data_IF_934322758998
#
_entry.id   IF_934322758998
#
_cell.length_a   1.000
_cell.length_b   1.000
_cell.length_c   1.000
_cell.angle_alpha   90.00
_cell.angle_beta   90.00
_cell.angle_gamma   90.00
#
_symmetry.space_group_name_H-M   'P 1'
#
loop_
_entity.id
_entity.type
_entity.pdbx_description
1 polymer ?
#
# COMPACT_ATOMS: atom_id res chain seq x y z
N UNK A 1 26.73 3.65 11.81
CA UNK A 1 26.02 3.70 13.14
C UNK A 1 25.33 4.99 13.00
N UNK A 2 26.52 6.32 13.20
CA UNK A 2 26.43 7.34 13.06
C UNK A 2 25.29 8.29 12.53
N UNK A 3 24.87 7.92 11.39
CA UNK A 3 24.00 8.29 10.37
C UNK A 3 22.47 7.34 10.30
N UNK A 4 22.81 6.19 11.56
CA UNK A 4 21.13 5.77 11.62
C UNK A 4 20.38 6.53 12.09
N UNK A 5 20.47 7.28 13.41
CA UNK A 5 19.65 7.90 14.43
C UNK A 5 19.36 9.37 13.39
N UNK A 6 20.06 9.56 12.96
CA UNK A 6 19.50 10.87 11.79
C UNK A 6 18.65 10.30 11.11
N UNK A 7 18.78 9.09 10.36
CA UNK A 7 18.03 8.59 9.55
C UNK A 7 16.45 8.13 10.09
N UNK A 8 16.99 7.58 11.28
CA UNK A 8 15.61 7.12 12.25
C UNK A 8 14.73 8.64 12.41
N UNK A 9 15.04 9.46 13.15
CA UNK A 9 14.66 10.55 13.32
C UNK A 9 14.45 11.23 12.28
N UNK A 10 14.81 11.21 10.86
CA UNK A 10 14.18 11.90 10.23
C UNK A 10 12.68 11.33 9.72
N UNK A 11 12.54 9.85 9.56
CA UNK A 11 11.63 9.13 9.44
C UNK A 11 10.42 9.10 10.21
N UNK A 12 10.61 9.02 11.57
CA UNK A 12 9.91 9.41 12.45
C UNK A 12 9.50 10.43 12.53
N UNK A 13 9.93 11.54 12.07
CA UNK A 13 9.26 12.88 12.22
C UNK A 13 8.12 13.03 10.92
N UNK A 14 8.44 12.88 9.65
CA UNK A 14 8.40 12.64 8.44
C UNK A 14 7.24 11.48 8.42
N UNK A 15 7.20 10.37 9.18
CA UNK A 15 5.83 9.75 9.04
C UNK A 15 4.90 9.82 10.73
N UNK A 16 5.30 10.93 11.04
CA UNK A 16 4.28 11.01 12.75
C UNK A 16 5.08 9.59 13.45
N UNK A 17 5.21 8.72 13.42
CA UNK A 17 5.51 7.60 14.09
C UNK A 17 6.02 8.14 15.49
N UNK A 18 5.02 7.10 16.86
CA UNK A 18 5.40 7.48 17.97
C UNK A 18 6.38 6.51 18.50
N UNK A 19 7.74 6.56 18.08
CA UNK A 19 8.89 5.64 18.33
C UNK A 19 9.77 6.09 19.22
N UNK A 20 9.69 5.79 20.66
CA UNK A 20 10.80 6.29 21.62
C UNK A 20 11.93 6.07 21.06
N UNK A 21 12.48 7.40 20.48
CA UNK A 21 13.92 7.56 20.26
C UNK A 21 14.91 7.21 20.90
N UNK A 22 14.93 7.36 22.78
CA UNK A 22 15.58 7.17 23.49
C UNK A 22 16.02 5.23 23.68
N UNK A 23 15.31 4.35 22.86
CA UNK A 23 14.74 3.05 23.21
C UNK A 23 15.89 2.72 22.50
N UNK A 24 16.52 3.34 20.82
CA UNK A 24 17.21 3.28 20.37
C UNK A 24 18.46 3.90 20.40
N UNK A 25 19.62 2.13 20.71
CA UNK A 25 21.20 2.55 21.13
C UNK A 25 21.64 3.06 19.97
N UNK A 26 22.77 4.21 20.31
CA UNK A 26 23.62 5.20 19.33
C UNK A 26 24.53 3.64 18.83
N UNK A 27 25.05 2.81 19.34
CA UNK A 27 25.81 1.76 18.80
C UNK A 27 25.33 0.36 19.81
N UNK A 28 25.32 0.03 18.47
CA UNK A 28 24.49 -1.81 18.32
C UNK A 28 25.82 -2.96 17.95
N UNK A 29 26.41 -3.54 19.08
CA UNK A 29 27.74 -3.79 18.90
C UNK A 29 27.52 -5.41 18.24
N UNK A 30 25.99 -5.78 18.42
CA UNK A 30 25.65 -7.37 17.51
C UNK A 30 25.28 -6.57 16.27
N UNK A 31 24.86 -5.46 15.99
CA UNK A 31 24.17 -5.45 14.68
C UNK A 31 25.83 -4.71 13.70
N UNK A 32 26.52 -3.89 14.34
CA UNK A 32 27.82 -3.85 13.56
C UNK A 32 28.25 -5.28 13.76
N UNK A 33 28.77 -6.48 14.03
CA UNK A 33 29.64 -7.46 13.96
C UNK A 33 28.97 -8.40 12.99
N UNK A 34 27.32 -8.79 13.09
CA UNK A 34 27.07 -9.51 11.94
C UNK A 34 27.21 -8.82 10.68
N UNK A 35 26.93 -7.43 10.58
CA UNK A 35 27.11 -6.42 9.24
C UNK A 35 28.93 -6.41 8.77
N UNK A 36 29.49 -6.38 9.65
CA UNK A 36 30.92 -6.64 9.08
C UNK A 36 30.97 -7.85 8.55
N UNK A 37 30.71 -9.33 9.82
CA UNK A 37 30.77 -10.43 9.00
C UNK A 37 30.49 -10.44 7.71
N UNK A 38 29.11 -10.08 7.46
CA UNK A 38 28.31 -9.78 5.97
C UNK A 38 29.64 -9.56 5.12
N UNK A 39 29.68 -8.69 5.45
CA UNK A 39 31.20 -7.56 4.81
C UNK A 39 32.13 -8.20 4.33
N UNK A 40 32.62 -9.06 5.15
CA UNK A 40 33.78 -9.92 4.98
C UNK A 40 33.35 -10.74 3.81
N UNK A 41 32.47 -11.73 4.30
CA UNK A 41 31.65 -12.79 3.12
C UNK A 41 32.19 -12.22 2.01
N UNK A 42 31.57 -11.21 1.52
CA UNK A 42 30.96 -11.00 0.12
C UNK A 42 32.38 -10.47 -0.01
N UNK A 43 33.39 -9.69 0.70
CA UNK A 43 34.80 -9.62 -0.15
C UNK A 43 35.91 -10.62 -0.22
N UNK A 44 35.46 -11.97 0.58
CA UNK A 44 35.89 -12.92 0.43
C UNK A 44 35.48 -13.82 -0.79
N UNK A 45 34.14 -13.84 -1.55
CA UNK A 45 33.24 -14.18 -2.54
C UNK A 45 33.83 -13.26 -3.63
N UNK A 46 34.10 -12.16 -3.69
CA UNK A 46 34.45 -10.90 -4.62
C UNK A 46 35.77 -11.46 -4.70
N UNK A 47 37.10 -11.82 -4.32
CA UNK A 47 38.52 -11.85 -3.86
C UNK A 47 38.26 -13.19 -4.69
N UNK A 48 37.90 -14.45 -4.27
CA UNK A 48 37.90 -15.27 -5.02
C UNK A 48 37.57 -15.82 -6.46
N UNK A 49 36.21 -14.71 -6.75
CA UNK A 49 35.85 -14.47 -7.89
C UNK A 49 37.09 -13.85 -8.58
N UNK A 50 37.59 -12.67 -8.84
CA UNK A 50 38.80 -11.94 -9.09
C UNK A 50 39.87 -12.91 -9.36
N UNK A 51 40.25 -13.77 -8.72
CA UNK A 51 41.09 -14.61 -8.32
C UNK A 51 41.11 -15.33 -9.03
N UNK A 52 40.19 -16.15 -9.58
CA UNK A 52 39.47 -17.38 -10.85
C UNK A 52 39.97 -16.59 -11.91
N UNK A 53 39.27 -15.39 -12.41
CA UNK A 53 39.71 -14.70 -13.19
C UNK A 53 41.02 -14.33 -14.04
N UNK A 54 41.87 -14.21 -12.84
CA UNK A 54 43.10 -13.71 -12.78
C UNK A 54 43.79 -14.98 -12.80
N UNK A 55 43.69 -16.04 -12.69
CA UNK A 55 44.23 -17.16 -12.89
C UNK A 55 43.79 -18.46 -13.97
N UNK A 56 42.81 -17.31 -14.93
CA UNK A 56 42.68 -17.93 -16.31
C UNK A 56 43.15 -17.13 -16.98
N UNK A 57 43.67 -15.98 -16.87
CA UNK A 57 44.08 -14.91 -17.81
C UNK A 57 45.38 -14.64 -17.96
N UNK A 58 45.72 -15.01 -19.40
CA UNK A 58 47.59 -15.02 -19.13
C UNK A 58 48.09 -13.65 -19.25
N UNK A 59 48.98 -13.39 -18.63
CA UNK A 59 49.85 -11.67 -18.24
C UNK A 59 49.45 -11.16 -19.70
N UNK A 60 50.08 -11.92 -20.64
CA UNK A 60 50.01 -11.38 -22.58
C UNK A 60 48.32 -10.87 -22.88
N UNK A 61 47.39 -11.47 -22.60
CA UNK A 61 46.40 -11.28 -22.39
C UNK A 61 45.55 -10.34 -21.71
N UNK A 62 45.87 -9.73 -20.71
CA UNK A 62 45.45 -8.63 -20.07
C UNK A 62 46.07 -7.49 -20.54
N UNK A 63 47.35 -7.81 -21.05
CA UNK A 63 47.45 -6.04 -22.27
C UNK A 63 47.09 -6.47 -23.35
N UNK A 64 46.66 -7.24 -23.92
CA UNK A 64 45.78 -7.29 -25.13
C UNK A 64 44.59 -7.41 -25.02
N UNK A 65 43.94 -7.24 -23.95
CA UNK A 65 42.36 -7.25 -23.65
C UNK A 65 41.71 -5.80 -23.95
N UNK A 66 42.78 -5.01 -23.74
CA UNK A 66 42.48 -3.82 -23.90
C UNK A 66 42.50 -3.54 -25.63
N UNK A 67 42.96 -3.75 -26.24
CA UNK A 67 42.71 -4.16 -28.16
C UNK A 67 42.14 -5.18 -28.60
N UNK A 68 41.48 -6.14 -27.70
CA UNK A 68 40.82 -7.05 -28.44
C UNK A 68 39.35 -6.65 -28.60
N UNK A 69 39.28 -6.97 -30.31
CA UNK A 69 37.96 -6.44 -30.80
C UNK A 69 37.03 -7.26 -30.47
N UNK A 70 35.95 -6.39 -29.60
CA UNK A 70 35.03 -6.31 -28.68
C UNK A 70 33.81 -7.68 -29.38
N UNK A 71 33.66 -8.88 -28.50
CA UNK A 71 32.61 -10.05 -29.59
C UNK A 71 31.49 -9.59 -30.09
N UNK A 72 31.68 -9.62 -31.63
CA UNK A 72 30.38 -9.48 -32.17
C UNK A 72 28.98 -10.21 -31.39
N UNK A 73 28.30 -9.28 -31.13
CA UNK A 73 27.09 -9.56 -30.36
C UNK A 73 26.37 -10.45 -31.58
N UNK A 74 25.79 -11.93 -31.07
CA UNK A 74 24.81 -12.29 -32.11
C UNK A 74 23.52 -12.16 -31.27
N UNK A 75 22.71 -11.95 -32.50
CA UNK A 75 21.19 -11.69 -32.00
C UNK A 75 20.82 -13.22 -31.71
N UNK A 76 19.95 -13.56 -30.32
CA UNK A 76 19.52 -14.95 -29.98
C UNK A 76 18.20 -14.63 -29.87
N UNK A 77 17.10 -15.35 -30.86
CA UNK A 77 15.63 -14.86 -30.83
C UNK A 77 15.09 -15.41 -29.60
N UNK A 78 15.53 -16.55 -29.75
CA UNK A 78 14.91 -17.76 -28.43
C UNK A 78 14.63 -17.42 -26.71
N UNK A 79 15.91 -16.54 -26.64
CA UNK A 79 16.30 -15.95 -25.37
C UNK A 79 15.19 -15.05 -24.82
N UNK A 80 15.07 -13.62 -26.43
CA UNK A 80 14.03 -12.42 -25.83
C UNK A 80 12.26 -12.93 -26.52
N UNK A 81 12.33 -14.18 -26.95
CA UNK A 81 10.90 -14.80 -27.01
C UNK A 81 10.72 -15.17 -25.56
N UNK A 82 11.49 -16.01 -25.09
CA UNK A 82 11.13 -16.70 -23.68
C UNK A 82 11.29 -15.73 -22.41
N UNK A 83 12.43 -14.25 -22.67
CA UNK A 83 12.14 -12.95 -21.57
C UNK A 83 10.58 -12.27 -21.83
N UNK A 84 10.27 -12.27 -22.89
CA UNK A 84 9.36 -11.60 -23.41
C UNK A 84 7.92 -12.32 -22.59
N UNK A 85 7.84 -13.64 -23.09
CA UNK A 85 7.30 -14.63 -22.10
C UNK A 85 6.75 -14.90 -20.74
N UNK A 86 8.26 -15.08 -20.38
CA UNK A 86 8.48 -14.50 -18.59
C UNK A 86 7.43 -13.71 -18.10
N UNK A 87 8.01 -12.19 -18.85
CA UNK A 87 7.48 -11.18 -18.40
C UNK A 87 5.81 -11.16 -18.41
N UNK A 88 5.06 -11.69 -19.41
CA UNK A 88 3.79 -11.58 -19.53
C UNK A 88 3.26 -13.07 -18.76
N UNK A 89 3.55 -13.84 -18.41
CA UNK A 89 3.58 -15.12 -17.71
C UNK A 89 3.27 -14.25 -16.05
N UNK A 90 4.27 -13.58 -15.68
CA UNK A 90 4.20 -12.69 -14.27
C UNK A 90 3.23 -11.90 -14.44
N UNK A 91 2.99 -10.90 -15.23
CA UNK A 91 1.86 -10.14 -14.98
C UNK A 91 0.41 -10.88 -15.32
N UNK A 92 0.37 -11.87 -16.01
CA UNK A 92 -0.85 -13.27 -16.06
C UNK A 92 -1.53 -13.23 -14.64
N UNK A 93 -0.14 -13.92 -13.85
CA UNK A 93 -0.03 -14.38 -12.66
C UNK A 93 -0.68 -13.27 -11.61
N UNK A 94 0.15 -12.30 -11.79
CA UNK A 94 -0.05 -10.93 -10.57
C UNK A 94 -1.55 -11.06 -10.93
N UNK A 95 -2.23 -10.72 -12.08
CA UNK A 95 -3.44 -10.09 -12.37
C UNK A 95 -4.34 -11.06 -11.97
N UNK A 96 -4.20 -12.65 -11.53
CA UNK A 96 -4.87 -13.50 -11.33
C UNK A 96 -5.44 -13.34 -10.14
N UNK A 97 -4.97 -12.37 -8.95
CA UNK A 97 -5.21 -12.27 -7.26
C UNK A 97 -6.39 -11.61 -7.71
N UNK A 98 -7.38 -10.60 -8.32
CA UNK A 98 -8.11 -10.17 -8.86
C UNK A 98 -9.61 -11.24 -8.87
N UNK A 99 -9.14 -12.30 -9.26
CA UNK A 99 -10.23 -13.23 -9.19
C UNK A 99 -10.56 -13.66 -7.70
N UNK A 100 -10.02 -13.27 -6.94
CA UNK A 100 -10.47 -13.69 -5.14
C UNK A 100 -10.75 -14.90 -5.44
N UNK A 101 -11.67 -16.26 -4.14
CA UNK A 101 -11.09 -17.27 -4.05
C UNK A 101 -10.92 -18.50 -5.18
N UNK A 102 -10.95 -18.43 -6.56
CA UNK A 102 -11.15 -19.12 -8.06
C UNK A 102 -9.69 -18.60 -8.41
N UNK A 103 -8.50 -17.65 -7.61
CA UNK A 103 -7.54 -17.52 -8.29
C UNK A 103 -6.51 -18.74 -7.89
N UNK A 104 -5.29 -19.11 -8.60
CA UNK A 104 -4.05 -19.48 -8.18
C UNK A 104 -3.67 -19.30 -7.14
N UNK A 105 -3.40 -18.07 -6.59
CA UNK A 105 -2.98 -17.83 -4.93
C UNK A 105 -3.94 -18.08 -3.99
N UNK A 106 -4.83 -18.24 -4.27
CA UNK A 106 -5.50 -19.14 -2.50
C UNK A 106 -5.39 -20.17 -3.29
N UNK A 107 -5.93 -21.03 -4.01
CA UNK A 107 -5.31 -22.98 -4.35
C UNK A 107 -4.26 -22.96 -3.97
N UNK A 108 -3.07 -22.53 -4.25
CA UNK A 108 -1.43 -22.92 -4.00
C UNK A 108 -0.85 -22.18 -2.85
N UNK A 109 -1.52 -21.14 -1.99
CA UNK A 109 -1.04 -19.96 -1.41
C UNK A 109 0.13 -18.64 -1.76
N UNK A 110 -0.59 -18.00 -1.02
CA UNK A 110 0.38 -16.04 -1.28
C UNK A 110 1.63 -16.14 -1.39
N UNK A 111 2.76 -17.18 -0.88
CA UNK A 111 3.70 -17.00 -0.31
C UNK A 111 4.75 -17.53 -1.75
N UNK A 112 4.67 -18.96 -2.26
CA UNK A 112 4.98 -19.30 -3.43
C UNK A 112 4.41 -18.91 -4.52
N UNK A 113 3.16 -18.00 -4.90
CA UNK A 113 3.04 -17.70 -6.09
C UNK A 113 3.79 -15.98 -6.62
N UNK A 114 3.86 -15.51 -4.93
CA UNK A 114 4.40 -14.20 -5.24
C UNK A 114 6.07 -14.60 -5.33
N UNK A 115 6.94 -15.37 -4.65
CA UNK A 115 7.94 -15.89 -5.10
C UNK A 115 7.91 -16.09 -6.62
N UNK A 116 7.22 -16.92 -7.35
CA UNK A 116 7.78 -16.98 -8.80
C UNK A 116 7.11 -16.08 -9.63
N UNK A 117 6.02 -15.50 -9.21
CA UNK A 117 6.16 -14.11 -10.18
C UNK A 117 7.16 -13.41 -9.78
N UNK A 118 7.76 -13.67 -8.86
CA UNK A 118 8.73 -12.13 -8.43
C UNK A 118 10.31 -12.66 -9.36
N UNK A 119 10.72 -14.15 -9.32
CA UNK A 119 11.87 -14.99 -10.48
C UNK A 119 11.02 -14.71 -11.81
N UNK A 120 9.49 -14.96 -12.66
CA UNK A 120 9.50 -14.80 -13.48
C UNK A 120 9.79 -12.86 -13.93
N UNK A 121 9.38 -12.90 -13.13
CA UNK A 121 9.51 -10.97 -13.81
C UNK A 121 11.00 -10.94 -13.73
N UNK A 122 11.63 -11.06 -12.67
CA UNK A 122 13.24 -10.75 -12.86
C UNK A 122 14.05 -11.19 -13.96
N UNK A 123 13.94 -12.57 -13.60
CA UNK A 123 14.65 -13.63 -15.29
C UNK A 123 14.31 -13.48 -16.28
N UNK A 124 12.65 -12.56 -16.57
CA UNK A 124 12.15 -12.56 -17.59
C UNK A 124 12.92 -11.08 -17.95
N UNK A 125 12.76 -10.13 -17.41
CA UNK A 125 13.62 -8.42 -17.67
C UNK A 125 15.17 -8.88 -18.10
N UNK A 126 16.02 -9.64 -17.48
CA UNK A 126 16.94 -9.89 -17.58
C UNK A 126 17.34 -10.87 -19.04
N UNK A 127 16.51 -11.72 -19.31
CA UNK A 127 16.68 -12.14 -20.79
C UNK A 127 16.22 -11.24 -22.03
N UNK A 128 15.34 -10.48 -21.66
CA UNK A 128 14.62 -9.91 -22.31
C UNK A 128 15.36 -8.64 -22.79
N UNK A 129 16.05 -7.68 -21.55
CA UNK A 129 16.67 -6.32 -22.01
C UNK A 129 18.29 -7.22 -22.75
N UNK A 130 18.84 -8.49 -22.07
CA UNK A 130 19.65 -8.88 -22.63
C UNK A 130 19.95 -9.34 -24.53
N UNK A 131 18.94 -9.95 -24.66
CA UNK A 131 18.61 -10.13 -26.33
C UNK A 131 17.63 -9.09 -26.66
N UNK A 132 17.16 -8.03 -26.65
CA UNK A 132 16.42 -7.22 -27.06
C UNK A 132 17.35 -6.02 -27.85
N UNK A 133 17.92 -5.76 -27.15
CA UNK A 133 18.90 -4.66 -27.14
C UNK A 133 19.92 -5.68 -28.65
N UNK A 134 20.52 -6.29 -28.64
CA UNK A 134 21.20 -6.54 -30.15
C UNK A 134 20.00 -6.71 -31.13
N UNK A 135 18.78 -7.07 -30.88
CA UNK A 135 17.52 -6.97 -32.10
C UNK A 135 17.22 -5.75 -32.36
N UNK A 136 17.62 -4.58 -31.70
CA UNK A 136 16.71 -3.07 -31.94
C UNK A 136 18.65 -2.56 -32.66
N UNK A 137 19.74 -3.15 -32.48
CA UNK A 137 20.70 -2.77 -33.40
C UNK A 137 20.74 -3.36 -34.56
N UNK A 138 20.11 -4.83 -34.17
CA UNK A 138 19.79 -5.53 -36.05
C UNK A 138 19.11 -4.66 -37.17
N UNK A 139 17.77 -4.50 -36.49
CA UNK A 139 17.00 -3.34 -37.02
C UNK A 139 17.76 -2.40 -38.07
N UNK A 140 18.16 -1.72 -36.46
CA UNK A 140 18.78 -0.69 -37.32
C UNK A 140 19.59 -0.92 -38.23
N UNK A 141 20.76 -1.07 -38.15
CA UNK A 141 21.82 -1.26 -39.29
C UNK A 141 20.54 -2.04 -40.49
N UNK A 142 19.85 -3.12 -40.79
CA UNK A 142 19.07 -3.26 -41.97
C UNK A 142 18.53 -2.21 -42.85
N UNK A 143 18.16 -0.91 -42.13
CA UNK A 143 17.38 -0.49 -42.54
C UNK A 143 18.41 0.76 -43.37
N UNK A 144 18.99 0.70 -44.40
CA UNK A 144 20.26 1.58 -44.82
C UNK A 144 19.63 2.96 -45.14
N UNK A 145 18.50 3.09 -45.39
CA UNK A 145 17.67 4.26 -46.43
C UNK A 145 17.76 5.49 -44.76
N UNK A 146 17.24 5.24 -43.64
CA UNK A 146 17.65 5.67 -41.94
C UNK A 146 18.51 6.15 -41.85
N UNK A 147 19.55 4.79 -42.05
CA UNK A 147 21.09 4.97 -41.18
C UNK A 147 22.24 5.81 -41.76
N UNK A 148 22.04 5.73 -43.30
CA UNK A 148 23.15 7.13 -43.56
C UNK A 148 22.26 7.98 -43.79
N UNK A 149 21.46 8.75 -43.34
CA UNK A 149 21.23 10.21 -43.25
C UNK A 149 22.01 11.09 -43.18
N UNK A 150 22.37 12.21 -43.14
CA UNK A 150 23.73 13.28 -42.46
C UNK A 150 24.45 12.95 -41.44
N UNK A 151 23.15 13.20 -40.02
CA UNK A 151 23.60 13.52 -38.41
C UNK A 151 23.34 11.83 -38.39
N UNK A 152 22.93 11.11 -38.53
CA UNK A 152 22.31 9.33 -38.04
C UNK A 152 23.75 8.88 -38.72
N UNK A 153 24.45 9.21 -39.04
CA UNK A 153 26.04 8.50 -39.53
C UNK A 153 26.58 8.36 -38.43
N UNK A 154 26.74 9.34 -37.53
CA UNK A 154 27.59 9.77 -36.79
C UNK A 154 26.95 9.04 -35.06
N UNK A 155 25.48 9.40 -34.63
CA UNK A 155 24.85 8.96 -33.43
C UNK A 155 24.83 7.95 -33.76
N UNK A 156 24.20 7.31 -34.56
CA UNK A 156 23.33 5.92 -34.51
C UNK A 156 24.63 5.34 -34.38
N UNK A 157 26.47 5.04 -34.43
CA UNK A 157 26.49 4.25 -34.17
C UNK A 157 27.57 4.00 -32.51
N UNK A 158 27.47 5.43 -32.40
CA UNK A 158 27.61 5.67 -31.27
C UNK A 158 26.69 5.32 -29.94
N UNK A 159 25.47 5.40 -30.14
CA UNK A 159 24.31 5.20 -29.26
C UNK A 159 24.46 3.26 -29.35
N UNK A 160 24.30 3.07 -30.73
CA UNK A 160 24.34 1.44 -30.69
C UNK A 160 25.63 1.09 -30.07
N UNK A 161 26.75 1.82 -29.96
CA UNK A 161 27.92 1.43 -29.08
C UNK A 161 28.00 1.47 -27.69
N UNK A 162 27.31 2.71 -27.27
CA UNK A 162 27.06 2.60 -25.75
C UNK A 162 25.90 2.01 -25.18
N UNK A 163 25.18 1.70 -25.74
CA UNK A 163 24.32 0.92 -25.34
C UNK A 163 24.23 -0.87 -25.28
N UNK A 164 25.21 -1.78 -26.19
CA UNK A 164 26.04 -2.59 -25.98
C UNK A 164 26.64 -2.51 -25.19
N UNK A 165 27.61 -1.54 -24.82
CA UNK A 165 29.30 -1.65 -23.90
C UNK A 165 28.14 -1.48 -22.22
N UNK A 166 26.95 -1.12 -22.23
CA UNK A 166 26.88 -0.80 -20.93
C UNK A 166 24.95 -1.74 -20.32
N UNK A 167 25.44 -2.29 -21.55
CA UNK A 167 24.02 -3.22 -21.19
C UNK A 167 23.59 -4.47 -20.37
N UNK A 168 25.07 -4.16 -19.51
CA UNK A 168 24.42 -4.93 -17.80
C UNK A 168 24.38 -4.15 -16.75
N UNK A 169 24.65 -2.46 -17.34
CA UNK A 169 24.43 -2.09 -16.23
C UNK A 169 22.84 -0.85 -16.50
N UNK A 170 22.58 -1.13 -17.40
CA UNK A 170 20.67 -1.04 -17.81
C UNK A 170 20.15 -2.22 -17.26
N UNK A 171 20.50 -3.24 -17.30
CA UNK A 171 19.96 -4.12 -16.69
C UNK A 171 19.87 -4.55 -14.81
N UNK A 172 20.90 -3.95 -14.37
CA UNK A 172 20.73 -3.08 -12.92
C UNK A 172 20.13 -2.37 -12.64
N UNK A 173 20.33 -1.17 -13.59
CA UNK A 173 19.25 -0.01 -13.06
C UNK A 173 18.25 0.04 -13.65
N UNK A 174 17.63 -0.75 -14.67
CA UNK A 174 16.21 -1.28 -14.56
C UNK A 174 15.74 -2.08 -13.39
N UNK A 175 16.27 -2.89 -13.03
CA UNK A 175 15.80 -4.02 -12.02
C UNK A 175 16.03 -3.27 -10.87
N UNK A 176 16.70 -2.37 -10.41
CA UNK A 176 16.92 -1.81 -9.00
C UNK A 176 16.01 -0.27 -8.92
N UNK A 177 15.73 0.36 -10.42
CA UNK A 177 14.35 1.26 -10.35
C UNK A 177 13.27 0.49 -10.25
N UNK A 178 12.98 -0.69 -10.42
CA UNK A 178 11.68 -1.04 -10.44
C UNK A 178 11.74 -1.71 -8.71
N UNK A 179 12.70 -1.92 -8.42
CA UNK A 179 12.76 -2.65 -6.77
C UNK A 179 12.48 -1.17 -6.25
N UNK A 180 13.29 -0.25 -6.21
CA UNK A 180 13.18 1.48 -5.58
C UNK A 180 11.60 1.39 -5.82
N UNK A 181 10.95 1.54 -6.76
CA UNK A 181 9.08 1.74 -7.06
C UNK A 181 8.33 1.09 -6.60
N UNK A 182 8.90 -0.53 -6.51
CA UNK A 182 7.85 -1.28 -5.50
C UNK A 182 8.18 -1.40 -4.04
N UNK A 183 9.31 -1.01 -3.50
CA UNK A 183 9.57 -1.05 -2.34
C UNK A 183 8.48 0.39 -1.74
N UNK A 184 8.71 1.56 -2.40
CA UNK A 184 7.93 2.82 -2.65
C UNK A 184 6.63 2.82 -2.71
N UNK A 185 5.85 2.24 -3.53
CA UNK A 185 4.57 2.05 -3.24
C UNK A 185 4.09 0.84 -2.79
N UNK A 186 4.88 -0.37 -2.29
CA UNK A 186 4.24 -0.87 -0.58
C UNK A 186 3.98 -0.09 0.29
N UNK A 187 5.60 0.68 0.46
CA UNK A 187 5.17 1.90 1.67
C UNK A 187 3.86 3.04 1.73
N UNK A 188 3.95 3.51 0.56
CA UNK A 188 2.45 4.30 0.17
C UNK A 188 1.36 3.51 0.63
N UNK A 189 1.36 2.45 -0.27
CA UNK A 189 -0.19 1.60 -0.23
C UNK A 189 -0.61 1.40 1.65
N UNK A 190 0.87 0.78 2.05
CA UNK A 190 0.97 0.41 3.80
C UNK A 190 0.41 1.59 4.89
N UNK A 191 0.51 2.65 4.26
CA UNK A 191 0.41 4.23 5.12
C UNK A 191 -1.75 4.22 4.51
N UNK A 192 -1.67 3.83 3.59
CA UNK A 192 -2.86 4.70 2.49
C UNK A 192 -3.68 3.50 3.47
N UNK A 193 -3.88 2.21 3.39
CA UNK A 193 -5.11 0.86 3.50
C UNK A 193 -5.58 0.92 4.98
N UNK A 194 -4.65 1.29 5.73
CA UNK A 194 -4.83 1.10 6.85
C UNK A 194 -5.61 2.40 7.70
N UNK A 195 -5.73 3.56 7.17
CA UNK A 195 -6.83 4.94 7.12
C UNK A 195 -7.64 4.79 6.73
N UNK A 196 -7.78 4.26 5.09
CA UNK A 196 -9.01 3.86 4.64
C UNK A 196 -9.90 3.09 5.31
N UNK A 197 -9.02 1.84 6.06
CA UNK A 197 -9.74 0.80 6.58
C UNK A 197 -10.21 1.07 8.14
N UNK A 198 -10.01 2.13 8.55
CA UNK A 198 -10.13 2.80 9.94
C UNK A 198 -11.36 3.62 9.58
N UNK A 199 -11.49 4.17 8.78
CA UNK A 199 -12.31 5.56 8.38
C UNK A 199 -13.39 4.43 8.32
N UNK A 200 -13.31 3.57 8.20
CA UNK A 200 -14.99 2.66 7.87
C UNK A 200 -15.24 1.25 9.23
N UNK A 201 -13.98 1.27 10.18
CA UNK A 201 -14.42 0.53 10.91
C UNK A 201 -15.01 1.13 12.13
N UNK A 202 -14.07 2.28 12.26
CA UNK A 202 -14.23 3.54 13.31
C UNK A 202 -14.63 4.67 12.66
N UNK A 203 -15.55 5.31 12.16
CA UNK A 203 -15.89 6.54 11.67
C UNK A 203 -16.24 7.57 12.45
N UNK A 204 -16.05 7.79 13.67
CA UNK A 204 -16.62 8.73 14.50
C UNK A 204 -15.22 8.63 15.08
N UNK A 205 -14.84 10.09 15.55
CA UNK A 205 -13.91 10.65 15.81
C UNK A 205 -13.77 9.94 17.56
N UNK A 206 -14.55 10.08 18.19
CA UNK A 206 -15.01 8.85 19.36
C UNK A 206 -16.17 8.24 19.15
N UNK A 207 -16.42 6.95 20.08
CA UNK A 207 -18.00 6.34 19.91
C UNK A 207 -17.90 5.64 20.97
N UNK A 208 -19.30 4.88 21.28
CA UNK A 208 -19.31 4.66 22.47
C UNK A 208 -20.78 3.95 22.78
N UNK A 209 -20.54 2.50 23.47
CA UNK A 209 -21.83 1.95 23.64
C UNK A 209 -22.55 2.74 24.77
N UNK A 210 -23.76 2.90 25.36
CA UNK A 210 -24.42 3.46 26.51
C UNK A 210 -24.96 2.56 27.07
N UNK A 211 -24.53 2.04 28.47
CA UNK A 211 -25.84 0.84 29.34
C UNK A 211 -26.79 1.57 29.82
N UNK A 212 -26.74 2.63 30.68
CA UNK A 212 -27.55 3.43 31.06
C UNK A 212 -27.37 5.02 30.87
N UNK A 213 -28.44 5.81 30.56
CA UNK A 213 -28.61 7.01 30.10
C UNK A 213 -27.95 8.55 31.02
N UNK A 214 -27.78 7.62 32.60
CA UNK A 214 -27.23 8.19 32.82
C UNK A 214 -25.45 8.67 33.09
N UNK A 215 -25.15 7.97 32.13
CA UNK A 215 -23.82 8.19 31.57
C UNK A 215 -23.34 9.09 30.43
N UNK A 216 -24.64 9.36 29.32
CA UNK A 216 -24.31 9.84 28.60
C UNK A 216 -23.80 11.54 29.30
N UNK A 217 -24.69 11.90 30.39
CA UNK A 217 -24.42 13.07 31.41
C UNK A 217 -22.67 13.23 31.63
N UNK A 218 -22.21 12.10 31.98
CA UNK A 218 -20.96 11.87 32.29
C UNK A 218 -19.75 12.33 31.31
N UNK A 219 -19.88 11.49 30.34
CA UNK A 219 -19.57 11.47 29.00
C UNK A 219 -19.19 12.94 28.59
N UNK A 220 -20.38 13.43 27.99
CA UNK A 220 -20.47 14.84 27.72
C UNK A 220 -19.41 15.61 28.88
N UNK A 221 -19.38 15.39 30.22
CA UNK A 221 -18.87 16.27 30.87
C UNK A 221 -17.48 16.26 30.78
N UNK A 222 -16.57 15.06 30.67
CA UNK A 222 -15.29 14.75 30.07
C UNK A 222 -14.73 15.16 28.90
N UNK A 223 -16.00 15.10 27.89
CA UNK A 223 -15.39 15.53 26.56
C UNK A 223 -15.28 16.77 26.58
N UNK A 224 -16.36 17.59 27.20
CA UNK A 224 -16.13 19.41 27.51
C UNK A 224 -14.91 19.92 28.03
N UNK A 225 -14.83 18.96 29.39
CA UNK A 225 -13.55 19.02 30.06
C UNK A 225 -11.92 19.22 28.97
N UNK A 226 -11.97 18.53 27.75
CA UNK A 226 -11.57 18.24 26.65
C UNK A 226 -11.42 18.78 25.33
N UNK A 227 -12.27 20.00 25.14
CA UNK A 227 -12.97 20.33 24.11
C UNK A 227 -13.17 21.98 23.99
N UNK A 228 -13.44 22.23 22.94
CA UNK A 228 -13.96 23.74 23.37
C UNK A 228 -15.61 23.12 22.76
N UNK A 229 -16.04 24.13 23.92
CA UNK A 229 -17.33 23.77 24.22
C UNK A 229 -18.92 23.93 23.08
N UNK A 230 -18.73 24.65 21.76
CA UNK A 230 -18.91 25.16 20.04
C UNK A 230 -19.11 23.98 19.17
N UNK A 231 -17.70 23.25 19.19
CA UNK A 231 -17.09 22.08 17.84
C UNK A 231 -17.46 20.88 17.73
N UNK A 232 -18.04 20.60 19.64
CA UNK A 232 -18.89 19.13 19.30
C UNK A 232 -19.99 18.72 19.14
N UNK A 233 -19.97 17.90 18.17
CA UNK A 233 -21.53 17.21 17.86
C UNK A 233 -21.53 15.53 18.90
N UNK A 234 -22.50 15.38 19.39
CA UNK A 234 -22.99 14.45 19.90
C UNK A 234 -24.59 13.61 19.36
N UNK A 235 -24.54 12.31 18.71
CA UNK A 235 -25.77 12.18 18.14
C UNK A 235 -25.53 10.56 18.65
N UNK A 236 -27.11 10.60 19.20
CA UNK A 236 -27.19 9.10 19.73
C UNK A 236 -28.40 8.25 19.09
N UNK A 237 -27.31 7.01 18.89
CA UNK A 237 -28.31 6.14 17.47
C UNK A 237 -28.77 5.19 18.79
N UNK A 238 -30.30 4.98 18.26
CA UNK A 238 -30.77 3.10 18.75
C UNK A 238 -30.38 2.71 17.46
N UNK A 239 -30.03 0.99 18.25
CA UNK A 239 -30.03 0.03 16.76
C UNK A 239 -31.08 -1.34 16.95
N UNK A 240 -31.73 -1.36 16.04
CA UNK A 240 -32.92 -2.52 16.42
C UNK A 240 -32.21 -3.69 15.40
N UNK A 241 -32.57 -4.68 16.11
CA UNK A 241 -31.60 -5.83 15.62
C UNK A 241 -33.28 -6.76 14.87
N UNK A 242 -33.28 -6.76 13.68
CA UNK A 242 -34.19 -7.61 12.91
C UNK A 242 -34.36 -8.58 12.11
N UNK A 243 -34.39 -9.98 12.81
CA UNK A 243 -34.15 -11.03 11.76
C UNK A 243 -34.87 -11.09 10.30
N UNK A 244 -34.08 -11.45 9.58
CA UNK A 244 -34.89 -11.44 8.00
C UNK A 244 -34.83 -13.04 7.93
N UNK A 245 -36.30 -13.77 7.16
CA UNK A 245 -35.94 -15.13 6.90
C UNK A 245 -35.83 -15.77 5.45
N UNK A 246 -35.18 -14.68 4.59
CA UNK A 246 -34.09 -14.79 3.26
C UNK A 246 -32.98 -15.84 3.68
N UNK A 247 -33.13 -16.43 2.61
CA UNK A 247 -31.93 -17.73 3.13
C UNK A 247 -30.95 -17.22 1.95
N UNK A 248 -31.09 -16.06 1.57
CA UNK A 248 -30.08 -15.08 0.65
C UNK A 248 -29.31 -14.01 1.58
N UNK A 249 -29.16 -14.16 2.37
CA UNK A 249 -29.05 -12.94 3.35
C UNK A 249 -27.45 -12.80 3.24
N UNK A 250 -26.23 -11.98 3.03
CA UNK A 250 -25.41 -11.90 2.38
C UNK A 250 -24.33 -12.38 3.54
N UNK A 251 -23.41 -13.11 3.43
CA UNK A 251 -22.41 -13.69 4.36
C UNK A 251 -22.32 -12.92 5.72
N UNK A 252 -21.72 -11.85 5.58
CA UNK A 252 -21.20 -10.76 6.33
C UNK A 252 -22.53 -10.91 7.57
N UNK A 253 -24.00 -10.39 7.06
CA UNK A 253 -24.80 -10.65 8.57
C UNK A 253 -25.48 -11.77 8.87
N UNK A 254 -24.98 -12.97 8.12
CA UNK A 254 -25.45 -14.35 8.87
C UNK A 254 -24.74 -14.89 9.82
N UNK A 255 -25.16 -15.43 10.51
CA UNK A 255 -24.52 -16.61 11.59
C UNK A 255 -23.06 -17.05 11.54
N UNK A 256 -22.03 -16.60 11.29
CA UNK A 256 -20.59 -16.72 11.19
C UNK A 256 -20.51 -16.62 12.51
N UNK A 257 -19.70 -17.84 12.60
CA UNK A 257 -18.24 -17.49 13.45
C UNK A 257 -16.90 -17.14 12.70
N UNK A 258 -16.67 -15.71 12.77
CA UNK A 258 -15.72 -15.18 12.65
C UNK A 258 -14.29 -16.02 12.81
N UNK A 259 -13.66 -17.14 12.11
CA UNK A 259 -12.54 -17.79 12.38
C UNK A 259 -11.25 -16.38 12.23
N UNK A 260 -11.54 -15.87 13.56
CA UNK A 260 -10.36 -15.17 14.32
C UNK A 260 -9.42 -15.91 15.25
N UNK A 261 -8.32 -16.26 14.78
CA UNK A 261 -7.31 -17.04 15.54
C UNK A 261 -7.25 -16.88 16.80
N UNK A 262 -7.76 -16.01 17.50
CA UNK A 262 -7.68 -15.59 19.17
C UNK A 262 -8.87 -16.27 20.08
N UNK A 263 -8.00 -17.06 21.02
CA UNK A 263 -9.17 -18.08 21.95
C UNK A 263 -9.90 -16.91 22.69
N UNK A 264 -10.31 -15.37 22.47
CA UNK A 264 -11.19 -15.04 23.02
C UNK A 264 -12.33 -14.35 22.54
N UNK A 265 -13.29 -14.62 23.14
CA UNK A 265 -14.57 -14.71 22.97
C UNK A 265 -15.07 -14.71 21.24
N UNK A 266 -15.84 -16.02 20.86
CA UNK A 266 -16.88 -15.88 19.59
C UNK A 266 -17.59 -14.98 19.89
N UNK A 267 -18.03 -13.71 19.97
CA UNK A 267 -19.11 -13.25 19.61
C UNK A 267 -20.31 -13.87 18.87
N UNK A 268 -20.72 -15.22 18.97
CA UNK A 268 -22.04 -15.51 18.26
C UNK A 268 -23.40 -14.60 18.03
N UNK A 269 -23.02 -14.46 16.80
CA UNK A 269 -24.08 -13.19 16.35
C UNK A 269 -24.91 -13.99 15.77
N UNK A 270 -26.46 -13.91 15.50
CA UNK A 270 -27.67 -14.08 15.45
C UNK A 270 -27.51 -13.71 13.74
N UNK A 271 -28.34 -14.41 12.71
CA UNK A 271 -28.38 -13.95 11.20
C UNK A 271 -29.77 -12.87 11.82
N UNK A 272 -29.17 -11.60 11.26
CA UNK A 272 -30.26 -10.47 10.66
C UNK A 272 -29.45 -9.23 10.79
N UNK A 273 -30.37 -8.06 10.43
CA UNK A 273 -29.73 -7.09 10.13
C UNK A 273 -29.81 -5.94 11.69
N UNK A 274 -28.70 -5.29 11.63
CA UNK A 274 -29.08 -4.06 12.53
C UNK A 274 -29.65 -2.78 11.76
N UNK A 275 -30.86 -2.13 12.21
CA UNK A 275 -31.95 -1.51 11.39
C UNK A 275 -31.08 -0.20 12.26
N UNK A 276 -30.81 1.27 11.21
CA UNK A 276 -31.00 2.77 11.71
C UNK A 276 -31.84 3.03 10.94
N UNK A 277 -32.24 4.66 10.99
CA UNK A 277 -32.87 5.46 10.20
C UNK A 277 -32.23 6.17 9.34
N UNK A 278 -33.28 6.63 7.89
CA UNK A 278 -31.97 7.21 7.13
C UNK A 278 -32.00 8.76 7.52
N UNK A 279 -32.92 9.61 8.51
CA UNK A 279 -32.30 10.78 9.40
C UNK A 279 -30.91 10.43 10.08
N UNK A 280 -31.00 9.42 10.57
CA UNK A 280 -29.77 9.22 11.66
C UNK A 280 -28.32 8.85 10.93
N UNK A 281 -28.97 8.27 9.57
CA UNK A 281 -27.47 7.84 8.89
C UNK A 281 -27.08 9.05 8.60
N UNK A 282 -27.73 10.19 7.83
CA UNK A 282 -27.41 11.48 7.16
C UNK A 282 -26.78 12.01 8.53
N UNK A 283 -27.11 12.15 9.53
CA UNK A 283 -26.92 13.62 10.38
C UNK A 283 -25.48 13.27 10.95
N UNK A 284 -25.05 11.60 10.93
CA UNK A 284 -24.17 10.32 11.35
C UNK A 284 -22.78 10.64 10.06
N UNK A 285 -23.51 10.76 8.71
CA UNK A 285 -21.94 11.24 7.74
C UNK A 285 -21.53 12.41 7.88
N UNK A 286 -22.60 13.68 7.90
CA UNK A 286 -22.31 14.86 7.87
C UNK A 286 -21.46 15.29 9.12
N UNK A 287 -21.93 14.63 10.63
CA UNK A 287 -21.07 14.62 11.46
C UNK A 287 -19.58 14.56 11.17
N UNK A 288 -19.61 13.03 10.52
CA UNK A 288 -18.32 12.79 10.00
C UNK A 288 -17.25 13.03 9.04
N UNK A 289 -18.29 14.35 8.48
CA UNK A 289 -17.60 14.97 7.32
C UNK A 289 -17.67 14.41 6.08
N UNK A 290 -18.34 13.03 5.83
CA UNK A 290 -18.56 12.29 4.46
C UNK A 290 -19.12 12.81 3.57
N UNK A 291 -19.04 14.46 2.89
CA UNK A 291 -19.64 14.89 1.94
C UNK A 291 -20.17 14.47 0.96
N UNK A 292 -19.14 13.79 0.09
CA UNK A 292 -19.21 12.63 -1.01
C UNK A 292 -20.38 11.53 -0.73
N UNK A 293 -20.51 11.02 0.15
CA UNK A 293 -21.38 10.34 0.23
C UNK A 293 -22.85 10.63 0.42
N UNK A 294 -23.25 11.74 1.22
CA UNK A 294 -24.37 12.40 1.13
C UNK A 294 -24.83 12.99 -0.01
N UNK A 295 -24.04 13.38 -1.12
CA UNK A 295 -24.70 13.60 -2.23
C UNK A 295 -25.19 12.56 -3.16
N UNK A 296 -24.71 11.37 -3.15
CA UNK A 296 -24.87 10.30 -4.18
C UNK A 296 -26.24 9.21 -3.45
N UNK A 297 -26.48 9.52 -2.04
CA UNK A 297 -27.73 8.85 -2.01
C UNK A 297 -29.03 10.20 -1.82
N UNK A 298 -30.65 9.21 -2.49
CA UNK A 298 -31.39 9.86 -2.52
C UNK A 298 -32.82 9.44 -1.42
N UNK A 299 -33.18 10.92 -1.55
CA UNK A 299 -34.63 10.07 -0.46
C UNK A 299 -34.68 8.62 -0.91
N UNK A 300 -35.05 7.93 0.53
CA UNK A 300 -35.39 6.47 0.67
C UNK A 300 -37.20 6.25 0.95
N UNK A 301 -37.57 5.41 0.27
CA UNK A 301 -39.41 5.08 0.30
C UNK A 301 -39.21 4.11 1.51
N UNK A 302 -40.98 4.09 2.13
CA UNK A 302 -41.32 3.07 2.71
C UNK A 302 -40.91 1.42 2.55
N UNK A 303 -40.76 1.13 1.23
CA UNK A 303 -40.32 0.17 1.62
C UNK A 303 -38.73 -0.30 0.60
N UNK A 304 -37.83 0.66 0.72
CA UNK A 304 -36.75 0.84 0.21
C UNK A 304 -35.50 0.52 1.39
N UNK A 305 -34.27 0.13 1.42
CA UNK A 305 -33.00 0.29 2.23
C UNK A 305 -31.76 0.06 1.21
N UNK A 306 -31.25 0.80 1.74
CA UNK A 306 -29.67 0.86 1.86
C UNK A 306 -28.45 -0.25 2.62
N UNK A 307 -28.29 -0.71 2.07
CA UNK A 307 -26.85 -1.98 2.71
C UNK A 307 -25.33 -1.47 3.17
N UNK A 308 -25.46 -1.31 4.11
CA UNK A 308 -24.02 -1.20 4.59
C UNK A 308 -22.88 -1.99 4.61
N UNK A 309 -22.00 -2.03 3.27
CA UNK A 309 -21.45 -3.02 3.19
C UNK A 309 -19.62 -2.99 3.69
N UNK A 310 -19.87 -4.20 4.30
CA UNK A 310 -18.35 -4.63 5.41
C UNK A 310 -16.86 -4.39 4.53
N UNK A 311 -16.66 -5.07 3.11
CA UNK A 311 -15.57 -4.97 2.59
C UNK A 311 -16.30 -4.54 0.76
N UNK A 312 -15.50 -3.99 0.16
CA UNK A 312 -15.81 -4.14 -1.48
C UNK A 312 -15.60 -5.44 -2.26
N UNK A 313 -16.36 -6.18 -2.15
CA UNK A 313 -17.18 -7.23 -2.50
C UNK A 313 -17.18 -6.82 -4.27
N UNK A 314 -16.26 -7.13 -5.31
CA UNK A 314 -16.83 -7.10 -6.86
C UNK A 314 -17.63 -8.11 -7.37
N UNK A 315 -18.18 -8.92 -6.77
CA UNK A 315 -18.75 -9.88 -7.48
C UNK A 315 -20.29 -10.29 -7.12
N UNK A 316 -20.50 -9.49 -6.38
CA UNK A 316 -21.96 -9.42 -5.25
C UNK A 316 -22.30 -7.86 -5.63
N UNK A 317 -23.15 -7.64 -6.32
CA UNK A 317 -24.21 -6.20 -6.52
C UNK A 317 -25.53 -6.68 -5.86
N UNK A 318 -25.96 -6.08 -4.71
CA UNK A 318 -27.09 -7.12 -4.01
C UNK A 318 -28.10 -5.73 -4.21
N UNK A 319 -27.92 -5.06 -4.92
CA UNK A 319 -28.93 -3.84 -5.50
C UNK A 319 -30.33 -4.79 -6.13
N UNK A 320 -30.97 -4.43 -5.78
CA UNK A 320 -32.43 -5.34 -6.31
C UNK A 320 -32.92 -6.08 -5.75
N UNK A 321 -31.90 -6.63 -4.87
CA UNK A 321 -32.31 -7.78 -3.60
C UNK A 321 -33.71 -7.77 -2.91
N UNK A 322 -34.39 -8.08 -2.61
CA UNK A 322 -35.71 -8.15 -1.46
C UNK A 322 -35.30 -8.92 -0.15
N UNK A 323 -35.30 -8.12 0.92
CA UNK A 323 -35.16 -9.24 2.22
C UNK A 323 -36.31 -8.79 3.04
N UNK A 324 -37.09 -9.77 3.28
CA UNK A 324 -38.11 -10.01 4.54
C UNK A 324 -37.49 -9.86 5.76
N UNK A 325 -37.84 -8.99 6.22
CA UNK A 325 -38.20 -8.35 7.75
C UNK A 325 -38.98 -8.84 8.90
N UNK A 326 -38.96 -9.65 9.76
CA UNK A 326 -39.84 -10.59 10.84
C UNK A 326 -39.86 -8.88 11.74
N UNK A 327 -41.01 -8.48 11.93
CA UNK A 327 -41.27 -7.57 12.85
C UNK A 327 -42.00 -7.73 13.71
N UNK A 328 -42.01 -7.68 15.00
CA UNK A 328 -42.98 -8.96 15.91
C UNK A 328 -43.49 -10.08 14.92
N UNK A 329 -44.44 -9.81 14.62
CA UNK A 329 -45.13 -11.22 14.27
C UNK A 329 -45.50 -10.69 12.29
N UNK A 330 -45.35 -9.30 12.08
CA UNK A 330 -45.49 -9.17 10.67
C UNK A 330 -44.13 -9.27 9.75
N UNK A 331 -44.63 -9.67 8.34
CA UNK A 331 -43.53 -10.11 7.80
C UNK A 331 -43.38 -8.58 6.74
N UNK A 332 -42.10 -7.56 6.28
CA UNK A 332 -42.64 -6.36 5.70
C UNK A 332 -40.71 -7.02 4.97
N UNK A 333 -41.27 -6.46 3.75
CA UNK A 333 -40.46 -6.71 2.37
C UNK A 333 -39.90 -5.68 1.96
N UNK A 334 -38.52 -5.72 2.55
CA UNK A 334 -37.20 -3.99 1.57
C UNK A 334 -36.91 -4.57 1.06
N UNK A 335 -36.57 -3.64 -0.26
CA UNK A 335 -35.53 -3.76 -1.59
C UNK A 335 -34.50 -2.89 -1.41
N UNK A 336 -33.33 -3.49 -1.42
CA UNK A 336 -32.01 -2.60 -1.58
C UNK A 336 -31.90 -1.88 -2.96
N UNK A 337 -31.82 -0.82 -2.72
CA UNK A 337 -31.60 0.43 -3.88
C UNK A 337 -30.31 0.84 -3.79
N UNK A 338 -29.57 0.50 -2.97
CA UNK A 338 -27.88 0.80 -2.90
C UNK A 338 -27.32 0.41 -2.26
N UNK A 339 -26.22 -0.02 -2.53
CA UNK A 339 -25.10 -0.71 -1.32
C UNK A 339 -23.95 0.24 -0.96
N UNK A 340 -23.37 0.58 0.08
CA UNK A 340 -22.46 1.78 0.45
C UNK A 340 -21.35 1.07 1.55
N UNK A 341 -20.20 1.69 1.06
CA UNK A 341 -19.15 1.48 2.45
C UNK A 341 -18.95 2.09 3.63
N UNK A 342 -19.54 3.46 3.30
CA UNK A 342 -19.65 4.37 3.80
C UNK A 342 -20.36 3.93 5.45
N UNK A 343 -19.85 3.09 6.11
CA UNK A 343 -20.40 2.83 7.41
C UNK A 343 -20.37 4.32 8.45
N UNK A 344 -21.56 4.24 9.02
CA UNK A 344 -21.89 5.09 10.10
C UNK A 344 -21.47 4.99 11.40
N UNK A 345 -21.21 3.77 11.54
CA UNK A 345 -21.52 3.22 13.31
C UNK A 345 -19.81 2.02 13.04
N UNK A 346 -19.49 2.41 13.88
CA UNK A 346 -18.14 1.30 14.29
C UNK A 346 -18.14 -0.28 14.21
N UNK A 347 -17.70 -0.94 13.86
CA UNK A 347 -18.07 -2.77 13.73
C UNK A 347 -17.74 -2.98 14.90
N UNK A 348 -17.15 -2.28 16.20
CA UNK A 348 -17.17 -3.00 17.43
C UNK A 348 -18.57 -2.87 17.61
N UNK A 349 -20.05 -1.73 17.21
CA UNK A 349 -20.99 -1.51 18.16
C UNK A 349 -22.03 -1.82 17.12
N UNK A 350 -21.33 -2.00 15.53
CA UNK A 350 -22.34 -2.60 14.48
C UNK A 350 -22.15 -2.93 13.45
N UNK A 351 -22.44 -4.55 13.18
CA UNK A 351 -22.09 -5.10 11.97
C UNK A 351 -23.27 -5.42 11.30
N UNK A 352 -23.67 -4.67 9.69
CA UNK A 352 -25.02 -5.32 9.22
C UNK A 352 -25.64 -4.45 9.41
N UNK A 353 -25.50 -3.52 9.37
CA UNK A 353 -26.39 -2.05 9.29
C UNK A 353 -26.90 -2.19 8.00
N UNK A 354 -27.98 -2.22 8.01
CA UNK A 354 -29.27 -1.93 6.92
C UNK A 354 -30.15 -0.25 7.43
N UNK A 355 -29.75 0.64 6.65
CA UNK A 355 -30.78 1.97 6.56
C UNK A 355 -31.77 1.87 6.13
N UNK A 356 -32.96 2.27 7.11
CA UNK A 356 -34.22 2.26 6.36
C UNK A 356 -35.17 3.02 5.93
N UNK A 357 -36.18 4.04 6.04
CA UNK A 357 -36.82 5.25 5.96
C UNK A 357 -37.30 5.20 7.53
N UNK A 358 -37.73 6.40 7.86
CA UNK A 358 -37.64 6.82 9.00
C UNK A 358 -39.41 6.70 9.73
N UNK A 359 -40.10 5.85 8.89
CA UNK A 359 -41.14 5.50 8.78
C UNK A 359 -40.97 4.04 9.44
N UNK A 360 -40.22 3.52 8.63
CA UNK A 360 -39.95 1.99 8.43
C UNK A 360 -39.27 1.71 9.84
N UNK A 361 -38.55 2.56 10.39
CA UNK A 361 -37.75 2.42 11.72
C UNK A 361 -38.47 3.05 12.99
N UNK A 362 -39.63 3.62 12.67
CA UNK A 362 -40.12 4.34 13.95
C UNK A 362 -41.20 2.66 14.23
N UNK A 363 -41.81 2.44 12.98
CA UNK A 363 -42.84 0.93 13.06
C UNK A 363 -41.84 0.00 13.80
N UNK A 364 -40.68 0.13 13.43
CA UNK A 364 -39.59 -0.87 14.44
C UNK A 364 -39.46 -0.93 15.93
N UNK A 365 -39.26 0.73 16.19
CA UNK A 365 -39.04 1.33 17.45
C UNK A 365 -40.80 0.73 18.66
N UNK A 366 -41.35 0.87 17.62
CA UNK A 366 -43.03 0.49 18.29
C UNK A 366 -42.97 -0.79 18.97
N UNK A 367 -42.49 -1.84 18.22
CA UNK A 367 -42.77 -3.30 17.92
C UNK A 367 -41.29 -4.07 19.27
N UNK A 368 -40.18 -3.86 18.91
CA UNK A 368 -38.71 -3.81 19.49
C UNK A 368 -37.75 -3.23 20.14
N UNK A 369 -37.05 -3.84 21.17
CA UNK A 369 -36.34 -3.04 21.94
C UNK A 369 -35.36 -2.48 21.44
N UNK A 370 -34.68 -1.29 21.38
CA UNK A 370 -33.18 -1.10 20.96
C UNK A 370 -32.22 -2.23 21.39
N UNK A 371 -31.43 -3.04 20.55
CA UNK A 371 -30.20 -3.93 20.89
C UNK A 371 -29.12 -3.26 21.50
N UNK A 372 -28.63 -1.91 21.03
CA UNK A 372 -27.85 -1.74 20.99
C UNK A 372 -28.13 0.14 20.88
N UNK A 373 -27.18 1.24 22.15
CA UNK A 373 -27.38 2.33 22.32
C UNK A 373 -26.17 2.93 21.68
N UNK A 374 -25.77 3.57 21.11
CA UNK A 374 -24.81 3.81 20.75
C UNK A 374 -24.54 5.57 20.44
N UNK A 375 -23.50 6.22 21.05
CA UNK A 375 -23.16 7.93 21.12
C UNK A 375 -21.97 7.57 20.56
N UNK A 376 -22.17 8.56 19.39
CA UNK A 376 -20.90 8.82 18.44
C UNK A 376 -20.68 10.46 18.35
N UNK A 377 -19.62 10.53 18.69
CA UNK A 377 -18.84 11.79 19.19
C UNK A 377 -18.14 12.57 17.80
N UNK A 378 -18.37 13.42 17.37
CA UNK A 378 -17.42 13.98 16.01
C UNK A 378 -17.54 16.01 16.45
N UNK A 379 -15.85 16.25 16.52
CA UNK A 379 -15.92 17.94 16.42
C UNK A 379 -14.10 17.33 16.08
N UNK A 380 -13.67 18.80 15.55
CA UNK A 380 -12.72 19.65 15.21
C UNK A 380 -11.49 19.26 16.47
N UNK A 381 -12.21 19.43 17.49
CA UNK A 381 -11.12 20.27 18.92
C UNK A 381 -10.87 18.90 19.56
N UNK A 382 -11.51 17.72 19.34
CA UNK A 382 -11.45 16.27 19.64
C UNK A 382 -10.60 15.08 18.80
N UNK A 383 -10.36 15.79 17.76
CA UNK A 383 -9.44 15.13 16.91
C UNK A 383 -8.02 14.82 17.23
N UNK A 384 -7.42 14.13 17.20
CA UNK A 384 -6.26 13.40 17.42
C UNK A 384 -5.90 13.64 18.92
N UNK A 385 -7.00 13.38 20.05
CA UNK A 385 -6.71 13.75 21.11
C UNK A 385 -6.45 12.54 22.27
N UNK A 386 -6.13 12.22 22.29
CA UNK A 386 -5.18 10.72 22.51
C UNK A 386 -5.90 10.90 24.23
N UNK A 387 -5.73 11.72 24.99
CA UNK A 387 -5.76 12.06 26.83
C UNK A 387 -6.90 11.85 26.50
N UNK A 388 -8.07 12.63 25.99
CA UNK A 388 -9.91 12.42 25.91
C UNK A 388 -9.57 10.94 25.88
N UNK A 389 -9.64 10.26 24.89
CA UNK A 389 -9.81 8.88 24.72
C UNK A 389 -9.28 7.82 26.06
N UNK A 390 -8.07 8.37 26.74
CA UNK A 390 -7.61 7.81 27.79
C UNK A 390 -8.33 7.95 29.37
N UNK A 391 -8.75 8.77 29.45
CA UNK A 391 -9.89 9.28 30.06
C UNK A 391 -11.20 8.87 29.86
N UNK A 392 -11.70 9.05 28.93
CA UNK A 392 -12.81 8.04 28.35
C UNK A 392 -12.78 6.36 28.27
N UNK A 393 -11.71 5.57 27.73
CA UNK A 393 -11.46 4.59 28.46
C UNK A 393 -11.07 3.85 29.96
N UNK A 394 -10.80 4.73 30.68
CA UNK A 394 -10.73 4.57 32.10
C UNK A 394 -12.10 4.51 33.05
N UNK A 395 -12.87 5.86 32.83
CA UNK A 395 -14.47 5.55 33.31
C UNK A 395 -15.38 4.46 32.46
N UNK A 396 -15.02 4.23 31.19
CA UNK A 396 -15.88 3.09 30.64
C UNK A 396 -15.14 1.29 31.01
N UNK A 397 -13.85 1.47 32.06
CA UNK A 397 -13.01 0.53 32.54
C UNK A 397 -12.85 -0.66 31.26
N UNK A 398 -11.95 0.04 30.07
CA UNK A 398 -11.44 -0.66 28.89
C UNK A 398 -12.77 -0.99 28.28
N UNK A 399 -13.79 -0.46 28.14
CA UNK A 399 -14.70 -0.87 27.15
C UNK A 399 -14.38 -1.17 26.03
N UNK A 400 -14.14 -2.66 25.32
CA UNK A 400 -14.22 -2.95 23.83
C UNK A 400 -14.75 -2.31 22.86
N UNK A 401 -16.32 -1.71 23.43
CA UNK A 401 -17.30 -0.83 22.35
C UNK A 401 -16.33 0.44 22.50
N UNK A 402 -16.05 0.97 23.27
CA UNK A 402 -14.92 2.31 22.77
C UNK A 402 -14.25 2.08 22.24
N UNK A 403 -14.64 2.84 20.91
CA UNK A 403 -13.85 3.29 19.37
C UNK A 403 -13.49 4.25 19.60
N UNK A 404 -11.97 4.61 18.93
CA UNK A 404 -11.63 6.30 18.44
C UNK A 404 -10.52 6.26 17.51
N UNK A 405 -11.36 6.90 16.29
CA UNK A 405 -11.04 6.95 14.99
C UNK A 405 -9.11 7.18 14.96
N UNK A 406 -8.59 8.12 15.78
CA UNK A 406 -7.51 8.66 15.27
C UNK A 406 -6.69 7.75 16.92
N UNK A 407 -6.51 7.52 17.78
CA UNK A 407 -6.81 6.38 18.65
C UNK A 407 -6.07 5.05 17.84
N UNK A 408 -7.20 4.25 17.12
CA UNK A 408 -7.05 2.78 16.36
C UNK A 408 -5.80 3.06 15.42
N UNK A 409 -5.58 4.51 14.43
CA UNK A 409 -5.14 4.72 13.71
C UNK A 409 -3.51 5.15 14.09
N UNK A 410 -3.65 5.92 15.58
CA UNK A 410 -2.19 5.75 16.40
C UNK A 410 -1.91 4.31 16.50
N UNK A 411 -2.49 3.54 17.09
CA UNK A 411 -1.59 2.14 17.55
C UNK A 411 -1.52 0.93 16.25
N UNK A 412 -2.33 1.11 14.68
CA UNK A 412 -1.30 0.69 13.67
C UNK A 412 -0.86 1.31 13.27
N UNK A 413 -0.33 2.44 13.87
CA UNK A 413 1.03 3.29 12.94
C UNK A 413 1.73 2.55 14.05
N UNK A 414 1.90 2.81 15.48
CA UNK A 414 2.73 2.30 16.41
C UNK A 414 3.14 0.87 16.63
N UNK A 415 2.07 0.02 16.16
CA UNK A 415 2.55 -1.69 16.00
C UNK A 415 3.24 -1.71 14.86
N UNK A 416 3.05 -0.94 13.72
CA UNK A 416 3.70 -0.71 12.06
C UNK A 416 5.09 -0.03 12.04
N UNK A 417 5.66 0.51 12.80
CA UNK A 417 6.33 1.62 13.05
C UNK A 417 7.93 0.83 12.79
N UNK A 418 7.99 -0.11 13.10
CA UNK A 418 9.45 -0.71 12.69
C UNK A 418 9.19 -1.38 11.23
N UNK A 419 8.24 -1.92 11.05
CA UNK A 419 8.27 -1.95 9.48
C UNK A 419 7.89 -0.78 8.63
N UNK A 420 7.39 0.72 8.65
CA UNK A 420 7.73 1.13 7.81
C UNK A 420 9.05 2.10 8.06
N UNK A 421 9.55 1.90 8.77
CA UNK A 421 11.16 2.14 9.10
C UNK A 421 12.14 1.01 8.48
N UNK A 422 11.71 0.63 8.33
CA UNK A 422 12.60 -0.45 7.60
C UNK A 422 12.40 -0.21 6.03
N UNK A 423 11.10 -0.28 5.67
CA UNK A 423 10.97 0.15 4.51
C UNK A 423 10.94 1.66 4.13
N UNK A 424 11.07 2.48 4.52
CA UNK A 424 11.53 3.59 4.10
C UNK A 424 13.30 3.79 3.92
N UNK A 425 13.76 3.24 5.00
CA UNK A 425 15.47 2.48 4.75
C UNK A 425 15.83 2.19 3.55
N UNK A 426 15.27 0.94 3.17
CA UNK A 426 15.03 0.58 1.93
C UNK A 426 14.86 1.65 0.93
N UNK A 427 13.89 2.30 0.79
CA UNK A 427 13.63 2.98 -0.14
C UNK A 427 14.98 3.92 -0.58
N UNK A 428 14.88 4.94 0.21
CA UNK A 428 16.48 6.17 0.30
C UNK A 428 17.54 4.94 0.13
N UNK A 429 18.04 3.70 0.71
CA UNK A 429 19.09 3.14 0.16
C UNK A 429 19.19 2.64 -1.54
N UNK A 430 17.86 2.34 -1.85
CA UNK A 430 18.14 1.86 -3.39
C UNK A 430 18.27 3.23 -4.14
N UNK A 431 17.64 4.43 -3.61
CA UNK A 431 17.12 5.45 -4.23
C UNK A 431 18.91 6.19 -4.75
N UNK A 432 19.63 5.73 -3.30
CA UNK A 432 20.75 6.35 -3.18
C UNK A 432 21.86 5.13 -4.18
N UNK A 433 21.32 4.42 -4.17
CA UNK A 433 22.40 2.99 -5.24
C UNK A 433 21.59 3.37 -6.35
N UNK A 434 21.12 3.65 -6.83
CA UNK A 434 20.48 3.64 -8.58
C UNK A 434 21.03 5.37 -8.82
N UNK A 435 21.22 6.10 -7.93
CA UNK A 435 21.69 7.44 -8.26
C UNK A 435 23.16 7.42 -8.95
N UNK A 436 23.69 6.63 -7.72
CA UNK A 436 25.42 6.16 -7.58
C UNK A 436 25.73 5.38 -8.68
N UNK A 437 24.66 5.00 -9.03
CA UNK A 437 25.22 3.80 -10.65
C UNK A 437 24.66 4.59 -12.02
N UNK A 438 23.82 5.55 -11.93
CA UNK A 438 23.93 6.54 -12.82
C UNK A 438 24.90 7.62 -12.99
N UNK A 439 24.84 8.27 -12.13
CA UNK A 439 26.24 8.93 -11.74
C UNK A 439 27.66 8.24 -12.53
N UNK A 440 27.89 7.42 -11.94
CA UNK A 440 29.58 6.46 -12.09
C UNK A 440 29.19 6.38 -13.89
N UNK A 441 27.97 6.05 -14.38
CA UNK A 441 28.10 5.32 -15.55
C UNK A 441 27.88 6.28 -16.25
N UNK A 442 27.73 7.85 -16.27
CA UNK A 442 27.54 9.08 -17.10
C UNK A 442 29.36 9.42 -16.78
N UNK A 443 29.63 9.71 -15.38
CA UNK A 443 30.94 10.28 -15.35
C UNK A 443 32.02 9.26 -16.35
N UNK A 444 31.99 7.82 -16.37
CA UNK A 444 32.94 6.61 -17.13
C UNK A 444 32.65 6.88 -18.73
N UNK A 445 31.31 7.17 -19.37
CA UNK A 445 30.90 7.52 -20.41
C UNK A 445 31.61 8.89 -20.80
N UNK A 446 31.39 9.97 -20.01
CA UNK A 446 32.51 11.44 -20.07
C UNK A 446 33.75 11.32 -20.48
N UNK A 447 34.34 10.30 -19.56
CA UNK A 447 35.87 9.98 -19.75
C UNK A 447 36.15 9.32 -21.52
N UNK A 448 35.52 8.14 -21.62
CA UNK A 448 35.55 8.18 -23.06
C UNK A 448 35.41 8.64 -23.86
N UNK A 449 34.72 9.48 -23.44
CA UNK A 449 34.13 10.46 -24.91
C UNK A 449 35.64 11.32 -25.59
N UNK A 450 36.05 11.81 -24.18
CA UNK A 450 37.45 12.83 -24.00
C UNK A 450 38.62 12.01 -24.90
N UNK A 451 39.13 10.44 -23.90
CA UNK A 451 40.44 9.72 -24.69
C UNK A 451 39.67 9.77 -26.06
N UNK A 452 38.53 9.66 -26.64
CA UNK A 452 38.61 8.99 -27.68
C UNK A 452 38.63 10.42 -28.61
N UNK A 453 38.10 11.63 -28.33
CA UNK A 453 38.57 12.60 -29.09
C UNK A 453 39.63 13.31 -29.15
N UNK A 454 40.82 12.64 -28.43
CA UNK A 454 42.38 12.94 -28.15
C UNK A 454 42.59 14.40 -27.26
N UNK A 455 41.50 14.85 -26.66
CA UNK A 455 41.77 16.44 -25.93
C UNK A 455 42.55 15.40 -24.68
N UNK A 456 43.78 16.02 -25.03
CA UNK A 456 44.65 16.14 -23.97
C UNK A 456 44.95 16.59 -22.52
N UNK A 457 44.23 17.91 -22.68
CA UNK A 457 44.08 18.59 -21.48
C UNK A 457 42.65 18.68 -21.06
N UNK A 458 42.61 18.53 -19.38
CA UNK A 458 41.67 18.93 -18.61
C UNK A 458 42.18 19.87 -18.49
N UNK A 459 41.62 21.02 -18.69
CA UNK A 459 41.56 22.23 -18.00
C UNK A 459 40.56 23.09 -16.86
N UNK A 460 41.27 22.70 -16.01
CA UNK A 460 40.53 23.21 -14.50
C UNK A 460 39.22 24.03 -14.62
N UNK A 461 39.51 24.97 -15.61
CA UNK A 461 38.25 25.79 -15.89
C UNK A 461 36.50 25.30 -16.44
N UNK A 462 36.73 24.36 -16.67
CA UNK A 462 35.74 23.30 -17.37
C UNK A 462 34.75 22.87 -16.76
N UNK A 463 34.59 23.32 -15.32
CA UNK A 463 33.61 22.30 -14.60
C UNK A 463 32.23 22.48 -15.43
N UNK A 464 31.91 23.41 -16.43
CA UNK A 464 30.82 23.78 -16.82
C UNK A 464 30.02 23.09 -17.50
N UNK A 465 30.91 21.88 -18.24
CA UNK A 465 30.55 21.12 -19.34
C UNK A 465 30.82 19.88 -19.12
N UNK A 466 30.73 19.56 -17.64
CA UNK A 466 30.65 18.30 -16.90
C UNK A 466 29.02 18.55 -16.54
N UNK A 467 28.45 19.69 -15.72
CA UNK A 467 27.13 20.23 -15.73
C UNK A 467 26.38 20.02 -16.68
N UNK A 468 27.11 20.37 -17.89
CA UNK A 468 25.90 20.42 -19.40
C UNK A 468 25.37 18.96 -19.85
N UNK A 469 26.48 18.41 -19.77
CA UNK A 469 26.09 16.87 -20.00
C UNK A 469 25.19 15.88 -19.23
N UNK A 470 24.91 16.54 -17.52
CA UNK A 470 24.29 16.30 -16.67
C UNK A 470 22.71 16.30 -17.14
N UNK A 471 22.73 18.11 -17.54
CA UNK A 471 21.55 18.64 -17.70
C UNK A 471 20.63 18.29 -19.14
N UNK A 472 21.65 17.98 -20.14
CA UNK A 472 20.83 17.00 -21.60
C UNK A 472 21.23 15.57 -21.26
N UNK A 473 21.02 14.92 -20.07
CA UNK A 473 20.45 13.53 -20.18
C UNK A 473 19.25 13.36 -18.92
N UNK A 474 18.85 14.49 -18.23
CA UNK A 474 17.42 15.14 -17.99
C UNK A 474 16.10 15.61 -18.51
N UNK A 475 16.69 15.68 -19.73
CA UNK A 475 15.68 16.31 -20.57
C UNK A 475 15.65 15.91 -21.70
#
# INVERSE_FOLDING_TARGET
SFFHKGIVFGITKLLDLSINNSKIPFFNVNAISKTACFIFAIVIVLMLSNSRFLFKTSLMGLVRFEKSAERKMKFHAVPAIVGFCCIILGYVLALDILRGDKSVWFSIGYTPIAMLTLVLVVVGTILFISSFLPFVVHISKNNKRKFYTETKIITSPNFIYRMRSNSKTLIMLTLLSAATLTVSSVMALSLYYPIAAVSRMAPSEIECRIENESEIDAIKQIVNEHSSKNDVSFLQTNIYKVTSTSEQVPLEYSAGSSKGDSDNEKILRNAGFECISYSNYMALLEAQGKKGALEQIGELHDSECILVKYQPASDNDETGNVYPLLIGNEEISVTVIATTLDNPISFANSIGTLIVSDDLYDAIAEEISPETEVLSINGQSIKDNEALFLDLSEYLNDSPYLQGNSHRIHKIFSLSSSTFLLLGFLVILFFIATGSILYFNNLLEGFISYAILGIKEFDKENKTVGYFAIYATFV
#
